data_IF_392677898026
#
_entry.id   IF_392677898026
#
_cell.length_a   1.000
_cell.length_b   1.000
_cell.length_c   1.000
_cell.angle_alpha   90.00
_cell.angle_beta   90.00
_cell.angle_gamma   90.00
#
_symmetry.space_group_name_H-M   'P 1'
#
loop_
_entity.id
_entity.type
_entity.pdbx_description
1 polymer ?
#
# COMPACT_ATOMS: atom_id res chain seq x y z
N UNK A 1 -3.55 -2.70 -18.20
CA UNK A 1 -1.44 -2.56 -17.65
C UNK A 1 -1.93 -3.83 -16.43
N UNK A 2 -1.09 -4.33 -16.75
CA UNK A 2 -1.11 -5.78 -15.42
C UNK A 2 0.32 -5.27 -14.41
N UNK A 3 1.41 -4.40 -14.69
CA UNK A 3 2.27 -4.37 -14.22
C UNK A 3 2.89 -3.03 -14.04
N UNK A 4 3.80 -2.23 -13.68
CA UNK A 4 4.22 -1.27 -13.73
C UNK A 4 5.78 -0.74 -12.67
N UNK A 5 6.66 -0.49 -13.46
CA UNK A 5 8.08 -0.28 -12.13
C UNK A 5 8.57 1.25 -12.94
N UNK A 6 8.92 1.55 -11.79
CA UNK A 6 9.31 2.71 -11.60
C UNK A 6 10.35 3.18 -11.20
N UNK A 7 11.35 3.94 -10.77
CA UNK A 7 12.35 4.61 -9.77
C UNK A 7 11.60 6.18 -9.19
N UNK A 8 11.97 6.47 -7.92
CA UNK A 8 11.61 7.84 -7.34
C UNK A 8 13.21 7.90 -6.84
N UNK A 9 13.07 9.55 -6.85
CA UNK A 9 14.47 10.02 -6.64
C UNK A 9 14.29 10.75 -5.07
N UNK A 10 13.51 10.72 -4.29
CA UNK A 10 13.65 11.25 -3.00
C UNK A 10 12.08 10.61 -2.08
N UNK A 11 12.33 10.70 -0.91
CA UNK A 11 11.09 10.15 0.33
C UNK A 11 9.69 11.18 -0.29
N UNK A 12 10.01 12.69 -0.95
CA UNK A 12 8.85 13.11 -1.37
C UNK A 12 8.40 12.38 -2.54
N UNK A 13 8.79 12.26 -3.26
CA UNK A 13 8.26 11.76 -4.56
C UNK A 13 7.62 10.34 -4.25
N UNK A 14 8.71 9.42 -3.57
CA UNK A 14 7.95 8.42 -2.94
C UNK A 14 6.80 8.32 -2.19
N UNK A 15 5.96 9.69 -1.39
CA UNK A 15 5.04 9.94 -0.95
C UNK A 15 4.09 10.08 -1.96
N UNK A 16 4.15 11.28 -2.98
CA UNK A 16 3.66 11.36 -3.82
C UNK A 16 3.00 10.32 -4.98
N UNK A 17 3.66 9.55 -5.24
CA UNK A 17 3.45 8.40 -5.79
C UNK A 17 2.53 7.80 -4.91
N UNK A 18 2.87 7.24 -3.92
CA UNK A 18 1.91 7.29 -2.43
C UNK A 18 0.17 7.48 -2.49
N UNK A 19 0.31 9.41 -2.57
CA UNK A 19 -0.95 10.00 -2.41
C UNK A 19 -1.51 9.60 -3.75
N UNK A 20 -1.05 9.94 -4.65
CA UNK A 20 -2.20 9.57 -5.98
C UNK A 20 -2.88 8.31 -6.39
N UNK A 21 -2.00 6.97 -5.74
CA UNK A 21 -2.40 5.61 -5.32
C UNK A 21 -3.92 5.64 -4.58
N UNK A 22 -3.25 6.37 -3.16
CA UNK A 22 -4.56 6.32 -2.12
C UNK A 22 -5.46 7.09 -2.82
N UNK A 23 -5.44 8.14 -3.90
CA UNK A 23 -6.26 9.29 -3.96
C UNK A 23 -7.47 8.63 -5.18
N UNK A 24 -6.81 7.39 -5.75
CA UNK A 24 -7.29 6.46 -6.45
C UNK A 24 -8.23 5.07 -5.92
N UNK A 25 -7.85 4.58 -4.85
CA UNK A 25 -8.27 3.36 -4.17
C UNK A 25 -9.53 3.82 -3.84
N UNK A 26 -9.95 2.42 -4.16
CA UNK A 26 -11.69 2.15 -4.10
C UNK A 26 -12.29 1.38 -2.68
N UNK A 27 -13.11 1.29 -2.38
CA UNK A 27 -13.85 0.81 -1.07
C UNK A 27 -12.93 -1.06 -1.60
N UNK A 28 -12.54 -1.91 -0.96
CA UNK A 28 -12.29 -3.08 -0.97
C UNK A 28 -11.49 -3.50 -1.88
N UNK A 29 -10.36 -2.64 -2.19
CA UNK A 29 -8.94 -2.95 -2.72
C UNK A 29 -8.35 -3.24 -1.94
N UNK A 30 -7.42 -4.22 -1.78
CA UNK A 30 -6.50 -5.13 -1.30
C UNK A 30 -5.21 -4.84 -1.79
N UNK A 31 -3.97 -4.48 -1.03
CA UNK A 31 -2.88 -4.12 -1.55
C UNK A 31 -1.80 -5.10 -0.40
N UNK A 32 -1.14 -5.90 -1.33
CA UNK A 32 0.14 -6.12 -0.45
C UNK A 32 1.68 -5.65 -0.72
N UNK A 33 1.98 -5.37 0.11
CA UNK A 33 3.31 -4.25 0.07
C UNK A 33 4.09 -4.86 0.85
N UNK A 34 5.22 -5.44 0.06
CA UNK A 34 6.55 -5.75 0.21
C UNK A 34 7.91 -5.12 0.11
N UNK A 35 8.96 -5.43 0.73
CA UNK A 35 10.43 -4.89 0.35
C UNK A 35 11.41 -4.88 2.22
N UNK A 36 12.34 -4.78 1.75
CA UNK A 36 13.32 -5.09 3.28
C UNK A 36 12.84 -3.87 3.88
N UNK A 37 13.05 -3.89 5.65
CA UNK A 37 13.05 -3.02 6.40
C UNK A 37 14.23 -1.63 5.90
N UNK A 38 13.32 -0.57 5.79
CA UNK A 38 13.79 0.52 5.51
C UNK A 38 14.07 0.71 3.98
N UNK A 39 13.78 0.00 3.19
CA UNK A 39 12.88 0.23 1.88
C UNK A 39 12.22 1.63 1.58
N UNK A 40 11.24 2.29 2.33
CA UNK A 40 10.37 2.83 2.26
C UNK A 40 8.90 2.74 2.53
N UNK A 41 8.53 1.48 2.67
CA UNK A 41 6.81 1.00 2.80
C UNK A 41 6.43 1.94 3.42
N UNK A 42 6.80 2.71 4.71
CA UNK A 42 6.22 3.54 5.53
C UNK A 42 6.08 4.65 4.42
N UNK A 43 7.13 5.01 3.95
CA UNK A 43 6.96 6.35 3.04
C UNK A 43 5.91 6.24 2.27
N UNK A 44 6.04 5.53 1.64
CA UNK A 44 4.36 4.76 0.59
C UNK A 44 3.29 4.89 1.17
N UNK A 45 3.42 3.68 2.47
CA UNK A 45 1.83 3.99 3.31
C UNK A 45 1.43 5.65 3.65
N UNK A 46 2.13 6.57 4.22
CA UNK A 46 2.05 7.64 4.32
C UNK A 46 1.26 8.69 3.33
N UNK A 47 2.06 8.47 1.95
CA UNK A 47 1.37 8.84 0.98
C UNK A 47 0.31 8.68 0.77
N UNK A 48 -0.19 6.80 0.94
CA UNK A 48 -1.29 6.55 0.59
C UNK A 48 -2.62 7.16 1.76
N UNK A 49 -2.13 7.28 3.01
CA UNK A 49 -2.88 8.07 3.92
C UNK A 49 -3.37 9.42 3.32
N UNK A 50 -2.08 9.95 3.04
CA UNK A 50 -2.23 11.54 2.65
C UNK A 50 -3.55 11.33 1.34
N UNK A 51 -3.66 10.47 0.40
CA UNK A 51 -4.43 10.34 -0.80
C UNK A 51 -5.85 10.21 -0.14
N UNK A 52 -6.04 9.37 1.27
CA UNK A 52 -7.06 8.53 1.68
C UNK A 52 -7.75 9.92 2.83
N UNK A 53 -6.89 11.04 2.60
CA UNK A 53 -7.54 12.47 3.28
C UNK A 53 -7.85 11.46 4.87
N UNK A 54 -6.83 11.11 5.24
CA UNK A 54 -6.60 10.63 6.62
C UNK A 54 -6.59 11.58 7.80
N UNK A 55 -7.66 11.85 9.33
CA UNK A 55 -7.68 12.56 10.32
C UNK A 55 -5.91 13.02 10.58
N UNK A 56 -5.85 13.96 10.94
CA UNK A 56 -4.66 14.71 11.01
C UNK A 56 -3.69 14.10 12.80
N UNK A 57 -5.11 13.83 13.59
CA UNK A 57 -4.78 13.00 14.82
C UNK A 57 -3.83 11.49 14.40
N UNK A 58 -4.25 10.71 13.19
CA UNK A 58 -3.82 9.61 13.08
C UNK A 58 -2.59 9.13 12.24
N UNK A 59 -1.58 9.71 13.00
CA UNK A 59 -0.33 9.41 11.90
C UNK A 59 -0.05 7.94 11.14
N UNK A 60 0.13 8.27 9.60
CA UNK A 60 0.54 6.92 9.44
C UNK A 60 1.82 6.01 9.84
N UNK A 61 2.19 5.35 10.79
CA UNK A 61 2.73 4.67 10.70
C UNK A 61 2.89 2.86 10.56
N UNK A 62 4.31 1.99 10.91
CA UNK A 62 4.34 0.97 10.58
C UNK A 62 3.93 0.64 12.08
N UNK A 63 3.32 -0.80 11.16
CA UNK A 63 2.09 -1.16 12.63
C UNK A 63 3.13 -2.92 12.92
N UNK A 64 4.27 -2.46 13.04
CA UNK A 64 4.85 -3.81 13.80
C UNK A 64 4.50 -4.38 15.08
N UNK A 65 4.35 -3.64 16.20
CA UNK A 65 3.89 -3.39 17.53
C UNK A 65 2.58 -3.68 17.54
N UNK A 66 1.91 -3.30 17.02
CA UNK A 66 -0.26 -3.10 16.81
C UNK A 66 -0.24 -4.29 16.23
N UNK A 67 0.04 -4.82 14.77
CA UNK A 67 -0.36 -6.11 14.00
C UNK A 67 -1.51 -5.50 13.04
N UNK A 68 -1.83 -3.99 13.53
CA UNK A 68 -3.41 -3.55 12.93
C UNK A 68 -3.66 -2.41 12.84
N UNK A 69 -3.27 -1.30 12.53
CA UNK A 69 -3.77 0.02 12.27
C UNK A 69 -5.06 0.29 11.85
N UNK A 70 -5.95 0.84 12.10
CA UNK A 70 -7.08 1.36 11.76
C UNK A 70 -6.75 2.74 11.77
N UNK A 71 -7.43 3.22 10.50
CA UNK A 71 -7.35 5.08 10.62
C UNK A 71 -8.79 5.54 9.39
N UNK A 72 -9.45 6.29 9.78
CA UNK A 72 -10.24 7.30 9.24
C UNK A 72 -10.15 8.19 8.55
N UNK A 73 -10.66 8.37 7.02
CA UNK A 73 -10.28 9.21 6.17
C UNK A 73 -11.94 9.01 5.26
N UNK A 74 -11.24 9.26 3.76
CA UNK A 74 -12.35 8.84 2.90
C UNK A 74 -12.58 7.53 2.41
N UNK A 75 -11.36 6.86 2.74
CA UNK A 75 -12.13 5.38 2.99
C UNK A 75 -11.35 5.03 4.46
N UNK A 76 -11.70 3.90 4.94
CA UNK A 76 -10.94 3.61 6.22
C UNK A 76 -10.24 2.55 5.40
N UNK A 77 -8.49 3.04 6.36
CA UNK A 77 -7.59 2.37 5.66
C UNK A 77 -7.09 1.22 7.02
N UNK A 78 -6.61 0.17 6.50
CA UNK A 78 -6.73 -1.20 7.33
C UNK A 78 -5.45 -1.73 7.08
N UNK A 79 -4.33 -1.02 7.66
CA UNK A 79 -3.26 -1.44 8.46
C UNK A 79 -2.34 -2.61 8.78
N UNK A 80 -2.52 -3.69 7.92
CA UNK A 80 -1.69 -4.81 8.81
C UNK A 80 -0.17 -4.79 8.69
N UNK A 81 0.77 -5.63 9.60
CA UNK A 81 1.90 -6.05 9.46
C UNK A 81 2.66 -7.00 9.85
N UNK A 82 2.29 -8.24 9.03
CA UNK A 82 3.26 -9.47 9.20
C UNK A 82 4.21 -9.65 9.33
N UNK A 83 4.83 -8.57 9.90
CA UNK A 83 6.47 -8.88 10.77
C UNK A 83 6.09 -10.01 11.26
N UNK A 84 5.74 -9.87 12.52
CA UNK A 84 5.62 -11.04 13.83
C UNK A 84 4.63 -12.12 13.36
N UNK A 85 4.05 -12.13 12.33
CA UNK A 85 2.86 -12.98 12.44
C UNK A 85 3.87 -14.26 11.68
N UNK A 86 3.77 -15.50 11.67
CA UNK A 86 4.22 -16.63 11.18
C UNK A 86 3.08 -17.69 10.00
N UNK A 87 1.95 -17.38 10.10
CA UNK A 87 0.77 -18.39 9.65
C UNK A 87 -0.50 -17.35 9.59
N UNK A 88 -1.14 -17.81 8.18
CA UNK A 88 -2.13 -16.93 8.20
C UNK A 88 -3.09 -17.09 8.95
N UNK A 89 -3.25 -17.65 10.03
CA UNK A 89 -4.63 -18.25 10.47
C UNK A 89 -4.32 -17.38 11.88
N UNK A 90 -3.54 -16.18 11.84
CA UNK A 90 -2.96 -14.96 12.77
C UNK A 90 -3.47 -14.26 12.00
N UNK A 91 -3.59 -14.08 10.66
CA UNK A 91 -4.35 -12.98 10.54
C UNK A 91 -5.93 -12.99 10.62
N UNK A 92 -6.47 -14.43 10.61
CA UNK A 92 -7.88 -14.65 10.55
C UNK A 92 -8.12 -14.31 11.80
N UNK A 93 -7.54 -14.32 13.16
CA UNK A 93 -7.76 -14.44 14.44
C UNK A 93 -7.61 -12.70 14.57
N UNK A 94 -7.25 -11.72 13.98
CA UNK A 94 -7.13 -10.14 13.76
C UNK A 94 -8.31 -9.77 13.20
N UNK A 95 -8.81 -10.67 12.16
CA UNK A 95 -10.69 -10.21 11.46
C UNK A 95 -10.32 -9.81 10.11
N UNK A 96 -9.14 -10.23 9.67
CA UNK A 96 -8.90 -9.71 8.38
C UNK A 96 -9.41 -9.92 7.14
N UNK A 97 -10.45 -11.23 6.92
CA UNK A 97 -11.57 -11.09 5.69
C UNK A 97 -12.34 -10.62 6.18
N UNK A 98 -12.60 -9.78 6.74
CA UNK A 98 -14.07 -8.60 7.25
C UNK A 98 -13.43 -7.81 7.18
N UNK A 99 -12.50 -7.02 7.20
CA UNK A 99 -11.56 -5.95 6.95
C UNK A 99 -11.61 -5.38 5.22
N UNK A 100 -11.08 -6.77 4.72
CA UNK A 100 -10.98 -6.92 3.05
C UNK A 100 -12.17 -7.14 2.24
N UNK A 101 -13.03 -7.37 2.26
CA UNK A 101 -14.21 -7.78 1.84
C UNK A 101 -14.79 -6.31 2.11
N UNK A 102 -14.25 -5.49 3.09
CA UNK A 102 -15.13 -4.58 3.79
C UNK A 102 -15.47 -3.41 3.07
N UNK A 103 -15.18 -2.27 3.44
CA UNK A 103 -15.70 -0.78 3.19
C UNK A 103 -14.45 0.27 2.51
N UNK A 104 -13.32 -0.73 3.01
CA UNK A 104 -11.67 0.28 3.05
C UNK A 104 -10.88 0.20 2.09
N UNK A 105 -9.77 0.34 2.78
CA UNK A 105 -8.42 0.10 1.67
C UNK A 105 -7.61 -0.76 2.54
N UNK A 106 -7.10 -1.94 2.22
CA UNK A 106 -6.78 -3.03 3.08
C UNK A 106 -5.18 -3.54 2.49
N UNK A 107 -4.09 -2.78 3.36
CA UNK A 107 -2.76 -2.62 3.28
C UNK A 107 -2.05 -3.60 3.69
N UNK A 108 -1.35 -4.54 3.56
CA UNK A 108 -0.84 -5.53 4.13
C UNK A 108 0.95 -5.37 3.75
N UNK A 109 1.71 -5.53 4.85
CA UNK A 109 3.40 -4.99 4.80
C UNK A 109 3.54 -6.49 4.99
N UNK A 110 4.95 -6.80 4.09
CA UNK A 110 5.39 -8.08 4.44
C UNK A 110 4.86 -9.21 4.45
N UNK A 111 3.82 -9.18 3.06
CA UNK A 111 2.99 -9.85 2.18
C UNK A 111 4.04 -11.39 1.74
N UNK A 112 5.16 -10.96 1.63
CA UNK A 112 6.36 -12.30 0.91
C UNK A 112 6.21 -13.28 1.61
N UNK A 113 6.25 -12.93 2.96
CA UNK A 113 6.08 -14.02 4.12
C UNK A 113 5.07 -15.19 3.96
N UNK A 114 4.09 -14.80 3.25
CA UNK A 114 2.58 -15.82 2.68
C UNK A 114 2.49 -15.51 1.36
N UNK A 115 3.66 -15.57 0.57
CA UNK A 115 3.59 -15.65 -0.79
C UNK A 115 1.99 -16.55 -1.32
N UNK A 116 0.96 -16.35 -1.82
CA UNK A 116 0.46 -17.38 -2.30
C UNK A 116 -0.84 -17.58 -1.48
N UNK A 117 -0.98 -17.08 -0.38
CA UNK A 117 -1.94 -17.04 0.58
C UNK A 117 -2.81 -16.36 0.95
N UNK A 118 -2.21 -15.30 0.51
CA UNK A 118 -3.46 -13.96 0.40
C UNK A 118 -3.55 -13.83 -1.04
N UNK A 119 -4.81 -13.69 -1.27
CA UNK A 119 -5.59 -13.06 -2.78
C UNK A 119 -4.87 -11.18 -2.25
N UNK A 120 -5.03 -10.42 -3.79
CA UNK A 120 -4.97 -9.01 -3.51
C UNK A 120 -5.55 -8.87 -4.69
N UNK A 121 -5.97 -7.19 -5.04
CA UNK A 121 -5.80 -6.38 -6.19
C UNK A 121 -4.86 -6.16 -6.74
N UNK A 122 -3.54 -5.65 -6.14
CA UNK A 122 -2.52 -5.10 -6.69
C UNK A 122 -1.25 -5.68 -5.52
N UNK A 123 -0.20 -5.68 -6.15
CA UNK A 123 1.29 -6.07 -5.08
C UNK A 123 1.56 -4.90 -5.42
N UNK A 124 2.63 -4.18 -4.38
CA UNK A 124 3.58 -3.06 -4.52
C UNK A 124 5.01 -3.50 -3.52
N UNK A 125 5.82 -4.05 -4.80
CA UNK A 125 7.30 -4.42 -4.42
C UNK A 125 8.61 -2.89 -4.08
N UNK A 126 8.92 -2.65 -2.67
CA UNK A 126 9.94 -1.39 -2.96
C UNK A 126 11.25 -1.50 -2.50
N UNK A 127 12.07 -1.14 -3.33
CA UNK A 127 13.61 -1.50 -2.84
C UNK A 127 14.41 -0.35 -2.86
N UNK A 128 15.24 -0.64 -2.09
CA UNK A 128 16.11 0.64 -2.02
C UNK A 128 17.56 0.67 -2.71
N UNK A 129 17.50 1.59 -3.95
CA UNK A 129 18.19 2.05 -4.69
C UNK A 129 19.99 2.26 -3.92
N UNK A 130 19.97 2.71 -2.68
CA UNK A 130 20.77 4.25 -2.09
C UNK A 130 20.03 5.26 -1.86
N UNK A 131 20.89 5.54 -0.53
CA UNK A 131 19.95 7.37 0.02
C UNK A 131 18.51 7.15 -0.05
N UNK A 132 17.95 8.34 -0.98
CA UNK A 132 16.04 7.97 -0.86
C UNK A 132 15.83 7.84 -2.36
N UNK A 133 16.62 7.04 -2.84
CA UNK A 133 16.36 6.43 -4.10
C UNK A 133 15.45 5.07 -4.00
N UNK A 134 14.51 5.15 -4.57
CA UNK A 134 13.53 3.47 -4.80
C UNK A 134 12.98 3.13 -6.27
N UNK A 135 12.93 2.01 -6.16
CA UNK A 135 12.77 0.82 -7.37
C UNK A 135 11.54 0.60 -6.70
N UNK A 136 10.23 0.64 -7.15
CA UNK A 136 8.35 0.45 -7.01
C UNK A 136 8.10 -0.31 -8.27
N UNK A 137 8.06 -1.31 -8.04
CA UNK A 137 7.15 -2.23 -8.83
C UNK A 137 5.67 -2.51 -8.43
N UNK A 138 4.65 -2.72 -9.14
CA UNK A 138 3.28 -3.19 -8.92
C UNK A 138 3.16 -3.61 -10.00
N UNK A 139 2.28 -4.46 -9.60
CA UNK A 139 1.99 -6.23 -10.22
C UNK A 139 0.36 -6.02 -9.87
N UNK A 140 -0.70 -5.72 -10.83
CA UNK A 140 -2.09 -5.89 -10.91
C UNK A 140 -2.87 -7.18 -10.92
N UNK A 141 -3.62 -7.96 -9.53
CA UNK A 141 -3.91 -9.08 -9.90
C UNK A 141 -5.26 -8.95 -9.96
N UNK A 142 -5.87 -8.49 -10.04
CA UNK A 142 -7.60 -8.44 -10.71
C UNK A 142 -7.90 -7.29 -10.96
N UNK A 143 -9.18 -7.11 -11.38
CA UNK A 143 -9.68 -6.01 -12.33
C UNK A 143 -9.29 -5.14 -11.62
N UNK A 144 -9.79 -4.48 -10.47
CA UNK A 144 -9.62 -3.16 -9.68
C UNK A 144 -8.31 -2.47 -9.57
N UNK A 145 -7.20 -3.81 -9.66
CA UNK A 145 -6.11 -3.44 -9.26
C UNK A 145 -5.21 -2.86 -10.97
N UNK A 146 -6.18 -3.81 -11.72
CA UNK A 146 -5.69 -3.03 -13.36
C UNK A 146 -6.00 -2.05 -13.66
N UNK A 147 -7.34 -1.53 -12.82
CA UNK A 147 -7.67 -0.19 -13.50
C UNK A 147 -7.29 0.91 -12.29
N UNK A 148 -6.80 0.91 -11.24
CA UNK A 148 -6.11 1.84 -10.67
C UNK A 148 -5.04 2.28 -10.94
N UNK A 149 -4.23 0.86 -11.58
CA UNK A 149 -2.61 0.93 -12.26
C UNK A 149 -2.35 1.79 -13.64
N UNK A 150 -3.33 1.79 -14.15
CA UNK A 150 -3.69 2.26 -15.55
C UNK A 150 -4.12 3.76 -15.25
N UNK A 151 -4.99 4.00 -14.28
CA UNK A 151 -5.19 5.93 -13.81
C UNK A 151 -3.69 5.76 -13.61
N UNK A 152 -3.53 5.73 -12.26
CA UNK A 152 -2.07 5.85 -11.86
C UNK A 152 -1.21 5.84 -12.55
N UNK A 153 -0.46 5.10 -13.72
CA UNK A 153 0.47 5.71 -14.97
C UNK A 153 0.12 6.70 -15.40
N UNK A 154 -1.40 6.65 -15.92
CA UNK A 154 -1.75 8.23 -16.20
C UNK A 154 -1.22 9.34 -16.18
N UNK A 155 -1.78 9.32 -14.69
CA UNK A 155 -1.70 10.57 -13.90
C UNK A 155 -0.70 10.92 -13.62
N UNK A 156 0.59 10.12 -13.11
CA UNK A 156 1.97 9.77 -13.02
C UNK A 156 3.01 10.28 -14.59
N UNK A 157 2.52 9.77 -15.36
CA UNK A 157 3.51 9.94 -16.32
C UNK A 157 3.05 11.61 -17.17
N UNK A 158 1.37 11.96 -16.54
CA UNK A 158 0.85 13.30 -17.37
C UNK A 158 1.09 14.77 -16.33
N UNK A 159 2.10 14.14 -15.38
CA UNK A 159 2.01 15.22 -14.64
C UNK A 159 1.38 15.66 -13.28
N UNK A 160 0.02 15.21 -13.07
CA UNK A 160 -1.02 15.21 -12.36
C UNK A 160 -0.48 14.95 -10.89
N UNK A 161 1.24 15.20 -10.23
CA UNK A 161 1.34 15.01 -9.37
C UNK A 161 1.34 15.63 -8.23
N UNK A 162 0.82 15.44 -6.91
CA UNK A 162 0.67 15.97 -6.07
C UNK A 162 1.57 16.82 -5.31
N UNK A 163 1.79 18.14 -5.12
CA UNK A 163 2.45 19.01 -4.56
C UNK A 163 2.72 19.04 -3.07
#
# INVERSE_FOLDING_TARGET
MQSWQITTGSASETRQLGQLFGGLAEAGLVVLLSGQLGAGKTCFAQGVGTGLVLAPSSPVTSPSYTLLNIHQGRLPFYHFDLYRLTQVDDLTDLGYDEYAEGDGLTMVEWADRMTGALSSSIDVAIESLGGEQRKIRFVARDDRGAELLGQLVQKWSGGDRPS
#
